data_IF_791878425881
#
_entry.id   IF_791878425881
#
_cell.length_a   1.000
_cell.length_b   1.000
_cell.length_c   1.000
_cell.angle_alpha   90.00
_cell.angle_beta   90.00
_cell.angle_gamma   90.00
#
_symmetry.space_group_name_H-M   'P 1'
#
loop_
_entity.id
_entity.type
_entity.pdbx_description
1 polymer ?
#
# COMPACT_ATOMS: atom_id res chain seq x y z
N UNK A 1 -7.70 -15.56 -10.59
CA UNK A 1 -6.96 -14.13 -10.99
C UNK A 1 -6.19 -14.10 -9.02
N UNK A 2 -4.81 -14.48 -9.24
CA UNK A 2 -4.60 -14.66 -7.76
C UNK A 2 -3.86 -12.63 -7.41
N UNK A 3 -3.97 -12.29 -6.47
CA UNK A 3 -3.52 -10.57 -5.83
C UNK A 3 -2.32 -10.64 -5.18
N UNK A 4 -1.25 -10.29 -5.66
CA UNK A 4 0.18 -10.21 -4.85
C UNK A 4 0.17 -8.67 -4.32
N UNK A 5 0.80 -8.59 -3.47
CA UNK A 5 1.03 -6.83 -3.14
C UNK A 5 2.23 -7.28 -1.93
N UNK A 6 3.24 -6.14 -1.70
CA UNK A 6 3.78 -5.42 -1.17
C UNK A 6 3.57 -4.08 -0.39
N UNK A 7 3.05 -4.42 1.53
CA UNK A 7 3.12 -3.45 2.33
C UNK A 7 4.50 -2.78 2.94
N UNK A 8 4.78 -1.75 2.82
CA UNK A 8 5.68 -1.04 3.59
C UNK A 8 4.99 -0.06 4.74
N UNK A 9 5.34 0.14 6.09
CA UNK A 9 4.49 1.30 7.07
C UNK A 9 5.86 1.74 7.99
N UNK A 10 5.94 3.04 7.99
CA UNK A 10 6.71 3.58 8.83
C UNK A 10 6.81 4.44 9.39
N UNK A 11 6.72 4.56 11.24
CA UNK A 11 6.48 5.51 12.15
C UNK A 11 7.31 6.77 12.21
N UNK A 12 6.49 7.87 11.73
CA UNK A 12 7.50 8.93 11.78
C UNK A 12 7.43 9.65 13.01
N UNK A 13 6.61 8.72 13.94
CA UNK A 13 6.29 9.32 15.45
C UNK A 13 4.93 8.52 16.38
N UNK A 14 4.89 9.01 17.20
CA UNK A 14 3.66 8.28 18.20
C UNK A 14 2.39 8.68 17.47
N UNK A 15 2.38 9.92 16.92
CA UNK A 15 1.15 10.30 16.38
C UNK A 15 0.82 10.23 15.05
N UNK A 16 1.83 9.72 13.84
CA UNK A 16 1.62 10.02 12.40
C UNK A 16 2.78 8.54 12.31
N UNK A 17 2.24 8.04 10.82
CA UNK A 17 2.62 7.22 10.40
C UNK A 17 2.41 7.00 8.90
N UNK A 18 3.37 6.52 8.22
CA UNK A 18 2.84 6.69 6.56
C UNK A 18 2.81 5.20 6.23
N UNK A 19 1.78 4.69 5.38
CA UNK A 19 1.59 3.58 4.80
C UNK A 19 1.62 3.83 3.46
N UNK A 20 2.98 2.52 2.53
CA UNK A 20 2.78 2.63 1.49
C UNK A 20 2.61 1.32 0.73
N UNK A 21 1.51 1.00 -0.27
CA UNK A 21 0.69 -0.50 -0.75
C UNK A 21 0.78 -0.25 -1.81
N UNK A 22 1.57 -1.36 -2.65
CA UNK A 22 1.59 -1.86 -3.77
C UNK A 22 0.48 -3.31 -4.24
N UNK A 23 -0.28 -3.19 -5.10
CA UNK A 23 -0.66 -4.07 -5.27
C UNK A 23 -0.64 -4.76 -6.81
N UNK A 24 -0.43 -5.14 -7.23
CA UNK A 24 -0.41 -6.47 -8.68
C UNK A 24 -1.30 -7.30 -8.31
N UNK A 25 -1.96 -7.57 -9.64
CA UNK A 25 -3.36 -8.96 -9.77
C UNK A 25 -2.08 -9.82 -10.81
N UNK A 26 -1.78 -10.99 -10.51
CA UNK A 26 -1.56 -12.06 -11.38
C UNK A 26 -2.47 -12.62 -12.10
N UNK A 27 -2.74 -12.60 -13.03
CA UNK A 27 -3.57 -13.27 -13.75
C UNK A 27 -5.30 -12.41 -14.45
N UNK A 28 -4.74 -11.30 -14.75
CA UNK A 28 -5.97 -10.35 -15.65
C UNK A 28 -4.86 -9.63 -16.33
N UNK A 29 -5.59 -9.63 -17.90
CA UNK A 29 -4.77 -9.50 -18.77
C UNK A 29 -4.64 -7.73 -18.77
N UNK A 30 -5.51 -7.39 -18.07
CA UNK A 30 -5.26 -5.71 -17.37
C UNK A 30 -4.04 -6.21 -16.50
N UNK A 31 -3.01 -5.74 -16.66
CA UNK A 31 -2.10 -5.27 -15.43
C UNK A 31 -2.40 -4.07 -14.87
N UNK A 32 -3.72 -4.42 -13.86
CA UNK A 32 -3.62 -3.15 -12.95
C UNK A 32 -2.89 -3.23 -11.98
N UNK A 33 -1.67 -2.26 -12.18
CA UNK A 33 -0.58 -2.15 -10.76
C UNK A 33 -1.20 -0.97 -10.04
N UNK A 34 -1.96 -1.08 -8.76
CA UNK A 34 -2.06 0.06 -7.78
C UNK A 34 -1.27 0.31 -7.05
N UNK A 35 -0.80 1.61 -6.85
CA UNK A 35 0.25 2.36 -5.69
C UNK A 35 -0.51 2.90 -5.30
N UNK A 36 -0.77 2.61 -3.45
CA UNK A 36 -0.96 3.43 -2.62
C UNK A 36 -0.08 4.44 -1.49
N UNK A 37 -0.72 5.04 -1.71
CA UNK A 37 0.36 6.23 -0.11
C UNK A 37 -0.46 6.85 0.65
N UNK A 38 -0.70 6.46 2.46
CA UNK A 38 -1.55 6.83 2.62
C UNK A 38 -0.63 7.80 4.36
N UNK A 39 -1.26 8.20 4.71
CA UNK A 39 -0.86 9.11 5.96
C UNK A 39 -1.90 8.65 6.81
N UNK A 40 -1.45 8.47 8.35
CA UNK A 40 -2.06 8.00 9.29
C UNK A 40 -1.64 9.25 10.31
N UNK A 41 -2.57 10.31 10.56
CA UNK A 41 -2.24 11.13 11.87
C UNK A 41 -3.41 11.05 12.94
N UNK A 42 -3.10 10.93 14.49
CA UNK A 42 -3.96 11.02 15.61
C UNK A 42 -3.62 11.92 16.01
N UNK A 43 -4.49 13.03 16.97
CA UNK A 43 -4.54 14.14 17.45
C UNK A 43 -4.60 13.75 19.28
#
# INVERSE_FOLDING_TARGET
PAVVGARASLALGRDARINLDYNGLLGARDKTHGVGLSLDWQF
#
